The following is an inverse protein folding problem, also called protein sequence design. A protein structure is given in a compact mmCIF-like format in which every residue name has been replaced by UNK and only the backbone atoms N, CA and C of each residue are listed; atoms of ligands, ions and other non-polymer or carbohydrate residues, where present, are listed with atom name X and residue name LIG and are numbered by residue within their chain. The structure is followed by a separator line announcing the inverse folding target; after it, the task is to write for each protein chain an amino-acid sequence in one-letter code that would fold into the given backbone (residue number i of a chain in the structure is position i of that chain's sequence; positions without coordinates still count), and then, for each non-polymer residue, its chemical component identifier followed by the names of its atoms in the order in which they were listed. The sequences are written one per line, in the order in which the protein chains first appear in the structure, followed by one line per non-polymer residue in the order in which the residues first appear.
data_IF_953667442988
#
_entry.id   IF_953667442988
#
_cell.length_a   1.000
_cell.length_b   1.000
_cell.length_c   1.000
_cell.angle_alpha   90.00
_cell.angle_beta   90.00
_cell.angle_gamma   90.00
#
_symmetry.space_group_name_H-M   'P 1'
#
loop_
_entity.id
_entity.type
_entity.pdbx_description
1 polymer ?
#
# COMPACT_ATOMS: atom_id res chain seq x y z
N UNK A 1 -15.23 33.26 -7.92
CA UNK A 1 -16.51 33.78 -8.75
C UNK A 1 -15.82 35.04 -8.98
N UNK A 2 -16.12 34.84 -10.66
CA UNK A 2 -16.03 36.38 -11.55
C UNK A 2 -16.77 36.60 -12.45
N UNK A 3 -16.73 38.15 -13.11
CA UNK A 3 -17.76 39.17 -14.01
C UNK A 3 -17.04 38.77 -15.36
N UNK A 4 -16.01 38.31 -15.44
CA UNK A 4 -15.62 37.98 -16.78
C UNK A 4 -15.92 36.46 -17.30
N UNK A 5 -16.83 35.82 -18.41
CA UNK A 5 -16.39 34.87 -18.93
C UNK A 5 -15.07 34.29 -18.99
N UNK A 6 -14.02 35.30 -19.62
CA UNK A 6 -12.31 35.15 -20.33
C UNK A 6 -11.61 34.12 -19.00
N UNK A 7 -12.24 34.16 -17.93
CA UNK A 7 -11.10 33.96 -16.84
C UNK A 7 -11.93 32.24 -16.82
N UNK A 8 -12.73 32.07 -17.04
CA UNK A 8 -13.43 30.32 -16.75
C UNK A 8 -12.23 28.83 -17.45
N UNK A 9 -11.59 29.64 -18.75
CA UNK A 9 -10.58 28.71 -18.76
C UNK A 9 -9.35 28.82 -17.55
N UNK A 10 -9.23 30.04 -17.60
CA UNK A 10 -7.66 30.04 -16.35
C UNK A 10 -8.26 29.40 -15.23
N UNK A 11 -9.43 29.13 -14.67
CA UNK A 11 -10.25 29.03 -13.62
C UNK A 11 -9.99 27.56 -13.44
N UNK A 12 -10.00 26.92 -14.60
CA UNK A 12 -9.67 25.21 -14.57
C UNK A 12 -8.75 25.02 -14.94
N UNK A 13 -7.63 25.70 -15.55
CA UNK A 13 -6.10 25.58 -15.71
C UNK A 13 -5.51 25.78 -14.17
N UNK A 14 -6.59 25.90 -13.20
CA UNK A 14 -6.09 26.72 -12.02
C UNK A 14 -6.36 25.64 -10.95
N UNK A 15 -6.92 24.48 -11.28
CA UNK A 15 -7.71 23.55 -10.59
C UNK A 15 -8.84 23.94 -9.43
N UNK A 16 -9.59 24.82 -10.29
CA UNK A 16 -10.33 25.18 -9.82
C UNK A 16 -11.86 24.36 -10.16
N UNK A 17 -13.24 23.82 -8.98
CA UNK A 17 -13.31 22.99 -8.78
C UNK A 17 -14.79 23.26 -9.94
N UNK A 18 -15.21 24.34 -9.84
CA UNK A 18 -16.15 24.91 -10.28
C UNK A 18 -15.96 26.67 -10.89
N UNK A 19 -16.72 27.37 -11.83
CA UNK A 19 -16.52 28.73 -12.08
C UNK A 19 -18.13 29.36 -12.29
N UNK A 20 -18.13 30.37 -11.70
CA UNK A 20 -18.97 31.37 -11.48
C UNK A 20 -19.39 32.41 -11.68
N UNK A 21 -19.68 32.72 -12.74
CA UNK A 21 -19.94 34.39 -13.18
C UNK A 21 -21.36 34.82 -12.47
N UNK A 22 -20.57 36.82 -12.49
CA UNK A 22 -22.00 37.35 -11.82
C UNK A 22 -22.94 38.04 -12.56
N UNK A 23 -23.83 37.79 -12.34
CA UNK A 23 -24.55 37.45 -10.88
C UNK A 23 -24.46 36.45 -10.72
N UNK A 24 -24.26 35.96 -9.52
CA UNK A 24 -24.17 34.28 -8.94
C UNK A 24 -25.71 33.96 -8.55
N UNK A 25 -26.38 32.98 -8.63
CA UNK A 25 -27.58 32.75 -8.70
C UNK A 25 -27.66 31.54 -7.42
N UNK A 26 -28.54 31.69 -6.51
CA UNK A 26 -28.39 30.56 -5.53
C UNK A 26 -28.31 29.40 -5.69
N UNK A 27 -28.78 28.93 -7.05
CA UNK A 27 -29.22 27.03 -7.28
C UNK A 27 -27.72 26.88 -8.43
N UNK A 28 -26.86 27.94 -8.63
CA UNK A 28 -25.38 28.00 -9.12
C UNK A 28 -24.62 27.84 -8.47
N UNK A 29 -24.53 28.69 -7.07
CA UNK A 29 -23.78 28.34 -6.14
C UNK A 29 -24.16 26.76 -4.86
N UNK A 30 -24.89 26.61 -5.34
CA UNK A 30 -25.50 25.48 -4.34
C UNK A 30 -24.75 24.39 -4.91
N UNK A 31 -25.01 24.11 -6.33
CA UNK A 31 -24.65 23.25 -7.17
C UNK A 31 -22.65 23.08 -7.47
N UNK A 32 -21.96 24.21 -7.11
CA UNK A 32 -20.57 24.53 -7.44
C UNK A 32 -20.37 23.95 -5.90
N UNK A 33 -20.98 24.42 -4.84
CA UNK A 33 -21.03 23.72 -3.38
C UNK A 33 -20.75 22.18 -3.18
N UNK A 34 -22.19 22.33 -3.86
CA UNK A 34 -22.38 20.24 -4.06
C UNK A 34 -21.32 19.41 -5.00
N UNK A 35 -20.54 20.28 -6.12
CA UNK A 35 -19.63 19.55 -6.40
C UNK A 35 -17.88 19.42 -5.85
N UNK A 36 -17.96 20.56 -5.26
CA UNK A 36 -16.63 20.67 -4.53
C UNK A 36 -17.07 19.54 -2.88
N UNK A 37 -18.15 20.03 -2.41
CA UNK A 37 -17.67 18.55 -1.78
C UNK A 37 -17.67 17.41 -2.10
N UNK A 38 -18.33 16.99 -3.40
CA UNK A 38 -18.00 15.35 -3.66
C UNK A 38 -16.39 15.49 -4.38
N UNK A 39 -15.95 16.50 -4.31
CA UNK A 39 -14.18 16.13 -4.71
C UNK A 39 -13.56 16.15 -3.35
N UNK A 40 -13.77 17.18 -1.97
CA UNK A 40 -13.10 16.81 -1.04
C UNK A 40 -13.59 15.67 -0.30
N UNK A 41 -14.79 15.44 -0.30
CA UNK A 41 -14.82 13.62 -0.02
C UNK A 41 -14.31 13.25 -0.82
N UNK A 42 -12.67 13.33 -0.45
CA UNK A 42 -11.94 12.03 -0.88
C UNK A 42 -12.74 10.79 -1.06
N UNK A 43 -12.41 9.80 -2.56
CA UNK A 43 -13.19 8.87 -2.55
C UNK A 43 -12.49 8.38 -1.12
N UNK A 44 -13.74 7.90 -0.11
CA UNK A 44 -13.44 7.09 0.11
C UNK A 44 -13.31 5.70 -0.24
N UNK A 45 -11.50 4.96 0.26
CA UNK A 45 -11.77 4.03 -0.27
C UNK A 45 -12.95 2.91 -0.40
N UNK A 46 -13.19 2.64 -1.64
CA UNK A 46 -15.03 1.54 -1.51
C UNK A 46 -14.50 0.76 -0.31
N UNK A 47 -15.59 1.43 0.90
CA UNK A 47 -14.89 0.61 1.72
C UNK A 47 -14.84 -1.07 1.75
N UNK A 48 -13.68 -1.79 2.07
CA UNK A 48 -13.42 -2.73 1.97
C UNK A 48 -14.51 -3.10 3.61
N UNK A 49 -15.10 -3.89 4.29
CA UNK A 49 -16.14 -4.18 5.05
C UNK A 49 -14.88 -4.09 6.13
N UNK A 50 -15.02 -3.14 7.21
CA UNK A 50 -14.43 -2.71 8.45
C UNK A 50 -13.83 -4.08 8.69
N UNK A 51 -12.73 -4.17 8.18
CA UNK A 51 -11.91 -5.11 9.15
C UNK A 51 -12.09 -4.89 10.35
N UNK A 52 -12.42 -5.55 11.42
CA UNK A 52 -12.19 -5.54 13.00
C UNK A 52 -11.27 -4.89 13.41
N UNK A 53 -11.32 -3.91 14.13
CA UNK A 53 -10.82 -2.73 14.95
C UNK A 53 -9.28 -3.40 15.35
N UNK A 54 -9.47 -4.78 15.67
CA UNK A 54 -8.02 -5.39 15.97
C UNK A 54 -7.11 -6.07 15.04
N UNK A 55 -7.37 -5.77 13.34
CA UNK A 55 -6.22 -6.23 12.60
C UNK A 55 -4.98 -4.95 12.79
N UNK A 56 -3.80 -6.10 13.21
CA UNK A 56 -2.23 -4.70 13.15
C UNK A 56 -2.48 -3.96 11.74
N UNK A 57 -2.19 -2.62 12.05
CA UNK A 57 -2.10 -1.89 10.67
C UNK A 57 -0.70 -1.21 10.94
N UNK A 58 0.33 -1.42 9.35
CA UNK A 58 1.39 -0.47 9.75
C UNK A 58 1.27 1.02 9.09
N UNK A 59 1.97 1.96 9.95
CA UNK A 59 1.59 3.31 9.95
C UNK A 59 2.83 3.68 8.85
N UNK A 60 3.00 3.95 7.67
CA UNK A 60 3.85 4.86 6.84
C UNK A 60 3.48 6.37 6.43
N UNK A 61 4.83 7.26 6.91
CA UNK A 61 4.96 8.49 6.41
C UNK A 61 5.11 8.47 4.80
N UNK A 62 4.21 9.17 4.33
CA UNK A 62 4.73 9.22 2.88
C UNK A 62 4.00 10.96 2.25
N UNK A 63 5.42 11.95 2.42
CA UNK A 63 4.86 12.72 1.87
C UNK A 63 4.15 13.54 2.83
N UNK A 64 4.22 13.91 3.65
CA UNK A 64 3.81 14.47 5.11
C UNK A 64 2.25 14.01 5.47
N UNK A 65 2.04 12.79 4.60
CA UNK A 65 0.81 12.10 5.30
C UNK A 65 1.41 11.16 5.54
N UNK A 66 0.57 10.59 6.92
CA UNK A 66 0.37 8.82 7.07
C UNK A 66 -1.00 8.41 6.96
N UNK A 67 -0.39 7.30 6.03
CA UNK A 67 -1.46 6.31 5.81
C UNK A 67 -1.48 5.01 6.70
N UNK A 68 -2.38 4.29 6.97
CA UNK A 68 -2.98 3.36 7.38
C UNK A 68 -2.65 2.49 6.45
N UNK A 69 -2.00 1.10 6.71
CA UNK A 69 -2.26 0.31 5.77
C UNK A 69 -2.66 -1.16 6.18
N UNK A 70 -3.48 -2.08 6.61
CA UNK A 70 -3.81 -3.21 6.93
C UNK A 70 -2.70 -3.84 6.74
N UNK A 71 -2.46 -4.99 7.99
CA UNK A 71 -1.36 -5.70 7.51
C UNK A 71 -1.73 -7.04 6.65
N UNK A 72 -3.69 -6.86 6.33
CA UNK A 72 -3.63 -7.98 5.16
C UNK A 72 -3.65 -8.01 3.82
N UNK A 73 -3.84 -6.54 3.77
CA UNK A 73 -2.99 -6.00 2.13
C UNK A 73 -1.20 -5.89 1.75
N UNK A 74 -0.94 -6.17 2.97
CA UNK A 74 0.67 -6.24 3.36
C UNK A 74 1.28 -7.62 2.46
N UNK A 75 1.96 -7.57 1.25
CA UNK A 75 2.78 -9.31 0.68
C UNK A 75 4.07 -9.45 1.38
N UNK A 76 4.92 -8.30 1.01
CA UNK A 76 6.33 -8.35 1.94
C UNK A 76 7.06 -7.15 2.02
N UNK A 77 8.26 -7.14 3.04
CA UNK A 77 9.09 -5.97 3.06
C UNK A 77 10.53 -6.33 2.82
N UNK A 78 10.81 -5.63 1.50
CA UNK A 78 12.13 -5.21 1.54
C UNK A 78 13.21 -4.84 1.97
N UNK A 79 14.30 -4.62 2.78
CA UNK A 79 15.57 -3.81 3.10
C UNK A 79 16.16 -3.36 1.82
N UNK A 80 16.42 -2.02 1.95
CA UNK A 80 17.49 -1.73 1.22
C UNK A 80 18.57 -1.06 2.12
N UNK A 81 19.22 -0.13 1.35
CA UNK A 81 20.54 -0.11 2.05
C UNK A 81 20.11 1.52 2.94
N UNK A 82 18.77 2.05 2.94
CA UNK A 82 18.54 3.22 3.58
C UNK A 82 17.05 3.24 4.25
N UNK A 83 16.17 2.52 3.96
CA UNK A 83 14.61 2.14 3.73
C UNK A 83 14.21 0.70 3.66
N UNK A 84 13.07 0.56 4.00
CA UNK A 84 11.93 -0.68 3.70
C UNK A 84 10.97 -0.30 2.66
N UNK A 85 11.32 -1.47 1.98
CA UNK A 85 10.19 -1.04 0.99
C UNK A 85 9.20 -2.35 0.98
N UNK A 86 7.88 -1.72 1.37
CA UNK A 86 6.60 -2.16 1.51
C UNK A 86 5.90 -2.64 0.45
N UNK A 87 5.72 -3.93 -0.10
CA UNK A 87 4.71 -4.19 -1.11
C UNK A 87 3.15 -4.05 -0.94
N UNK A 88 2.43 -3.74 -1.55
CA UNK A 88 1.40 -4.59 -1.05
C UNK A 88 0.28 -4.86 -2.26
N UNK A 89 -0.79 -5.17 -2.44
CA UNK A 89 -1.46 -5.59 -3.68
C UNK A 89 -1.74 -4.41 -4.38
N UNK A 90 -1.85 -3.40 -3.97
CA UNK A 90 -2.42 -2.39 -5.17
C UNK A 90 -0.70 -1.42 -5.71
N UNK A 91 0.35 -0.85 -4.57
CA UNK A 91 1.53 -0.79 -4.54
C UNK A 91 2.58 -0.68 -4.00
N UNK A 92 3.79 0.14 -3.78
CA UNK A 92 4.81 -0.20 -2.81
C UNK A 92 4.88 0.77 -2.37
N UNK A 93 4.97 0.82 -0.72
CA UNK A 93 5.72 2.76 0.34
C UNK A 93 6.94 2.38 0.59
N UNK A 94 7.57 3.45 0.93
CA UNK A 94 8.61 3.09 1.69
C UNK A 94 8.50 3.63 3.19
N UNK A 95 9.49 2.68 3.76
CA UNK A 95 9.47 3.12 5.19
C UNK A 95 10.24 3.19 5.95
N UNK A 96 10.40 4.34 6.71
CA UNK A 96 11.69 4.33 7.89
C UNK A 96 11.70 2.99 8.55
N UNK A 97 12.91 2.34 8.83
CA UNK A 97 12.71 1.57 9.87
C UNK A 97 13.63 0.69 9.17
N UNK A 98 13.62 -0.97 10.50
CA UNK A 98 14.44 -1.72 10.19
C UNK A 98 13.62 -2.97 9.97
N UNK A 99 13.97 -3.80 9.45
CA UNK A 99 12.91 -5.56 9.58
C UNK A 99 13.16 -6.39 10.75
N UNK A 100 14.20 -5.78 11.37
CA UNK A 100 13.93 -6.31 12.82
C UNK A 100 12.94 -5.74 13.92
N UNK A 101 12.69 -4.34 13.58
CA UNK A 101 11.45 -3.96 14.31
C UNK A 101 10.33 -4.87 13.92
N UNK A 102 9.96 -4.92 13.07
CA UNK A 102 8.69 -5.18 12.26
C UNK A 102 8.63 -6.65 12.42
N UNK A 103 9.78 -7.51 12.20
CA UNK A 103 9.25 -8.73 12.95
C UNK A 103 8.89 -9.07 14.07
N UNK A 104 9.57 -8.20 14.79
CA UNK A 104 9.26 -7.94 16.55
C UNK A 104 7.74 -7.54 16.75
N UNK A 105 7.33 -6.63 16.22
CA UNK A 105 6.08 -5.91 16.07
C UNK A 105 5.11 -7.01 15.25
N UNK A 106 5.41 -7.43 14.69
CA UNK A 106 4.22 -8.59 13.26
C UNK A 106 4.62 -9.83 13.19
N UNK A 107 4.89 -10.06 14.40
CA UNK A 107 5.95 -11.70 14.46
C UNK A 107 4.60 -12.79 14.22
N UNK A 108 3.43 -12.61 14.13
CA UNK A 108 2.68 -13.42 14.05
C UNK A 108 1.72 -13.40 13.05
N UNK A 109 1.99 -12.52 11.87
CA UNK A 109 1.29 -12.12 10.61
C UNK A 109 2.57 -12.07 9.21
N UNK A 110 4.29 -11.54 10.00
CA UNK A 110 4.76 -11.77 9.04
C UNK A 110 5.81 -12.90 9.34
N UNK A 111 6.47 -13.38 8.46
CA UNK A 111 7.91 -14.52 8.81
C UNK A 111 9.21 -13.54 7.98
N UNK A 112 10.30 -14.28 8.59
CA UNK A 112 11.37 -13.72 7.76
C UNK A 112 11.74 -15.28 6.80
N UNK A 113 12.09 -15.32 5.41
CA UNK A 113 12.44 -15.55 4.48
C UNK A 113 13.88 -15.37 4.23
N UNK A 114 14.35 -14.04 4.17
CA UNK A 114 15.46 -13.86 4.12
C UNK A 114 16.36 -12.80 4.63
N UNK A 115 17.55 -12.19 4.97
CA UNK A 115 18.00 -11.72 5.62
C UNK A 115 17.76 -10.37 5.25
N UNK A 116 17.34 -9.74 4.07
CA UNK A 116 16.47 -8.90 3.36
C UNK A 116 15.21 -8.80 3.43
N UNK A 117 14.54 -9.75 3.58
CA UNK A 117 12.99 -10.15 2.96
C UNK A 117 12.15 -10.58 4.44
N UNK A 118 11.24 -9.91 4.88
CA UNK A 118 9.79 -10.72 5.45
C UNK A 118 8.66 -10.42 4.21
N UNK A 119 8.07 -11.79 4.87
CA UNK A 119 6.44 -11.73 3.91
C UNK A 119 5.98 -12.18 5.00
N UNK A 120 4.21 -11.63 4.20
CA UNK A 120 2.98 -12.02 5.47
C UNK A 120 2.89 -13.05 5.24
N UNK A 121 2.36 -14.06 6.05
CA UNK A 121 2.21 -15.64 6.61
C UNK A 121 0.93 -16.08 5.41
N UNK A 122 0.39 -15.33 5.39
CA UNK A 122 -1.53 -15.19 4.67
C UNK A 122 -1.58 -14.97 3.40
N UNK A 123 -0.11 -14.45 2.74
CA UNK A 123 -0.26 -14.36 0.86
C UNK A 123 0.86 -15.63 0.77
N UNK A 124 1.28 -16.05 1.67
CA UNK A 124 2.08 -17.51 0.89
C UNK A 124 1.29 -18.20 0.13
N UNK A 125 2.01 -18.67 -0.50
CA UNK A 125 1.20 -19.82 -1.73
C UNK A 125 1.96 -21.20 -1.45
N UNK A 126 3.17 -21.21 -2.04
CA UNK A 126 4.07 -21.71 -2.59
C UNK A 126 5.41 -21.72 -2.16
N UNK A 127 6.42 -23.16 -1.84
CA UNK A 127 7.70 -22.77 -1.90
C UNK A 127 8.35 -23.83 -3.05
N UNK A 128 9.04 -22.99 -3.54
CA UNK A 128 9.31 -24.14 -4.96
C UNK A 128 11.03 -23.94 -4.88
N UNK A 129 11.66 -24.63 -5.66
CA UNK A 129 12.95 -24.65 -6.14
C UNK A 129 13.59 -23.42 -7.10
N UNK A 130 14.43 -22.78 -6.71
CA UNK A 130 14.66 -21.96 -7.71
C UNK A 130 16.27 -22.11 -8.00
N UNK A 131 16.30 -21.40 -9.41
CA UNK A 131 17.70 -21.24 -9.64
C UNK A 131 18.31 -20.29 -10.05
N UNK A 132 19.11 -19.55 -9.06
CA UNK A 132 19.57 -18.14 -9.14
C UNK A 132 20.57 -17.79 -10.07
N UNK A 133 21.28 -17.20 -11.32
CA UNK A 133 22.36 -17.37 -11.73
C UNK A 133 23.77 -16.93 -10.90
N UNK A 134 23.51 -15.99 -9.63
CA UNK A 134 24.04 -15.60 -8.60
C UNK A 134 24.79 -16.55 -7.47
N UNK A 135 23.32 -17.08 -6.90
CA UNK A 135 23.53 -17.92 -6.07
C UNK A 135 23.25 -19.73 -6.04
N UNK A 136 22.80 -19.94 -7.33
CA UNK A 136 22.88 -21.54 -7.87
C UNK A 136 21.45 -22.04 -7.09
N UNK A 137 21.24 -22.75 -7.15
CA UNK A 137 20.17 -23.76 -6.31
C UNK A 137 19.98 -23.35 -5.40
N UNK A 138 18.70 -22.98 -4.98
CA UNK A 138 17.97 -22.26 -3.61
C UNK A 138 16.81 -22.44 -3.76
N UNK A 139 15.89 -21.85 -2.87
CA UNK A 139 14.29 -21.68 -2.71
C UNK A 139 13.97 -20.62 -2.65
N UNK A 140 12.37 -20.52 -3.63
CA UNK A 140 11.90 -19.08 -3.43
C UNK A 140 10.56 -19.57 -2.92
N UNK A 141 9.71 -18.76 -2.61
CA UNK A 141 8.35 -18.65 -2.16
C UNK A 141 7.57 -18.11 -3.17
N UNK A 142 6.47 -18.07 -3.22
CA UNK A 142 4.94 -17.28 -4.45
C UNK A 142 4.25 -16.87 -3.59
N UNK A 143 3.96 -15.70 -3.35
CA UNK A 143 3.26 -14.87 -2.85
C UNK A 143 1.72 -14.75 -3.82
N UNK A 144 0.74 -14.50 -3.02
CA UNK A 144 -0.98 -14.85 -3.67
C UNK A 144 -0.53 -12.97 -4.10
N UNK A 145 -0.98 -13.08 -5.73
CA UNK A 145 -1.54 -12.05 -6.46
C UNK A 145 0.13 -11.16 -7.01
N UNK A 146 1.25 -11.87 -6.69
CA UNK A 146 2.49 -11.53 -7.34
C UNK A 146 3.15 -12.53 -8.21
N UNK A 147 3.27 -12.03 -9.08
CA UNK A 147 3.89 -12.89 -9.84
C UNK A 147 5.48 -13.51 -9.91
N UNK A 148 6.32 -12.74 -9.17
CA UNK A 148 7.13 -12.80 -8.60
C UNK A 148 7.35 -13.89 -7.89
N UNK A 149 8.89 -14.64 -7.88
CA UNK A 149 9.64 -15.45 -6.89
C UNK A 149 10.33 -14.97 -5.73
N UNK A 150 9.99 -14.95 -4.54
CA UNK A 150 11.26 -14.09 -3.55
C UNK A 150 12.09 -15.33 -3.08
N UNK A 151 13.44 -15.15 -2.83
CA UNK A 151 14.40 -16.05 -2.39
C UNK A 151 14.08 -16.25 -1.03
N UNK A 152 14.40 -17.41 -0.62
CA UNK A 152 14.31 -17.93 0.60
C UNK A 152 15.78 -18.21 1.07
N UNK A 153 16.01 -17.83 1.85
CA UNK A 153 17.39 -18.29 2.95
C UNK A 153 17.62 -19.76 3.27
N UNK A 154 18.26 -21.00 2.98
CA UNK A 154 18.34 -22.24 3.36
C UNK A 154 18.05 -22.42 4.75
N UNK A 155 17.98 -21.59 5.77
CA UNK A 155 18.00 -21.37 7.40
C UNK A 155 16.19 -21.48 7.56
N UNK A 156 16.25 -20.66 6.58
CA UNK A 156 14.13 -20.65 6.68
C UNK A 156 13.37 -21.32 5.61
N UNK A 157 13.82 -22.18 4.98
CA UNK A 157 12.99 -22.77 4.52
C UNK A 157 11.81 -23.92 5.20
N UNK A 158 12.57 -24.38 6.49
CA UNK A 158 11.95 -25.08 7.67
C UNK A 158 10.79 -24.59 7.61
N UNK A 159 10.86 -23.17 8.72
CA UNK A 159 10.19 -22.10 9.26
C UNK A 159 9.09 -21.86 7.90
N UNK A 160 9.16 -21.73 6.74
CA UNK A 160 8.37 -21.64 5.39
C UNK A 160 7.76 -22.70 5.36
N UNK A 161 7.89 -23.95 5.41
CA UNK A 161 7.20 -24.88 5.03
C UNK A 161 6.26 -25.20 5.73
N UNK A 162 6.75 -25.05 7.22
CA UNK A 162 5.87 -25.27 8.74
C UNK A 162 4.69 -24.11 8.25
N UNK A 163 4.81 -22.93 7.66
CA UNK A 163 4.10 -22.08 8.02
C UNK A 163 3.19 -22.15 6.69
N UNK A 164 3.54 -22.63 6.08
CA UNK A 164 2.60 -23.37 4.68
C UNK A 164 1.47 -24.77 5.02
N UNK A 165 1.94 -25.33 6.26
CA UNK A 165 1.23 -26.21 6.48
C UNK A 165 -0.27 -25.70 7.51
N UNK A 166 0.82 -24.77 8.33
CA UNK A 166 -0.60 -24.40 9.10
C UNK A 166 -1.60 -23.15 8.62
N UNK A 167 -2.05 -23.10 7.31
CA UNK A 167 -3.15 -22.84 6.38
C UNK A 167 -3.94 -23.78 6.01
#
# INVERSE_FOLDING_TARGET
VTAHLDHAVSAFELDAVDYLTKPVRLARLQQALAKAQRITRTPEPISAPPLPDNDPALLIQERGRTVRIPMAEVLFFKAEQKYVTVRTFSRSYILDGSLQELEARYAEHIMRVHRSMLVARRALRSLEKHFDAEEGEGWAVRLQGLAELLPVSRRQVAAVREALTEQ
#
